data_IF_989417317072
#
_entry.id   IF_989417317072
#
_cell.length_a   1.000
_cell.length_b   1.000
_cell.length_c   1.000
_cell.angle_alpha   90.00
_cell.angle_beta   90.00
_cell.angle_gamma   90.00
#
_symmetry.space_group_name_H-M   'P 1'
#
loop_
_entity.id
_entity.type
_entity.pdbx_description
1 polymer ?
#
# COMPACT_ATOMS: atom_id res chain seq x y z
N UNK A 1 11.12 14.61 -19.35
CA UNK A 1 10.32 14.87 -20.52
C UNK A 1 9.39 16.34 -19.86
N UNK A 2 9.20 17.62 -20.47
CA UNK A 2 8.67 18.34 -19.90
C UNK A 2 7.37 18.77 -19.99
N UNK A 3 6.33 18.61 -18.54
CA UNK A 3 5.23 18.54 -18.63
C UNK A 3 5.15 19.88 -18.94
N UNK A 4 3.40 19.90 -20.22
CA UNK A 4 3.19 20.91 -21.12
C UNK A 4 2.56 21.81 -20.04
N UNK A 5 2.44 23.28 -20.33
CA UNK A 5 1.61 24.59 -19.12
C UNK A 5 1.11 24.22 -19.07
N UNK A 6 -0.13 23.78 -19.65
CA UNK A 6 -2.00 24.07 -18.81
C UNK A 6 -1.69 23.21 -18.35
N UNK A 7 -1.02 21.75 -18.37
CA UNK A 7 -0.98 20.78 -17.05
C UNK A 7 -0.39 21.01 -16.10
N UNK A 8 1.28 21.22 -16.03
CA UNK A 8 2.04 22.41 -15.49
C UNK A 8 0.96 23.12 -14.04
N UNK A 9 0.44 23.90 -14.62
CA UNK A 9 -0.35 25.09 -13.88
C UNK A 9 -1.57 24.55 -13.07
N UNK A 10 -2.31 23.60 -13.97
CA UNK A 10 -3.21 23.30 -13.12
C UNK A 10 -2.92 22.09 -12.06
N UNK A 11 -1.72 21.14 -12.11
CA UNK A 11 -1.00 20.20 -11.57
C UNK A 11 -0.38 20.97 -9.98
N UNK A 12 0.39 22.24 -10.20
CA UNK A 12 0.56 23.29 -9.46
C UNK A 12 -0.18 23.61 -8.50
N UNK A 13 -1.36 23.87 -9.03
CA UNK A 13 -2.73 24.75 -8.13
C UNK A 13 -3.45 23.58 -7.76
N UNK A 14 -3.06 22.26 -7.95
CA UNK A 14 -3.76 21.20 -7.27
C UNK A 14 -3.11 20.94 -5.99
N UNK A 15 -1.82 21.16 -6.48
CA UNK A 15 -0.73 20.75 -5.28
C UNK A 15 -0.42 22.01 -4.09
N UNK A 16 -1.03 23.05 -4.16
CA UNK A 16 -0.80 23.91 -3.59
C UNK A 16 -2.67 24.45 -2.64
N UNK A 17 -3.63 23.28 -3.11
CA UNK A 17 -4.57 23.71 -2.97
C UNK A 17 -4.85 22.38 -1.61
N UNK A 18 -3.76 21.11 -2.42
CA UNK A 18 -3.83 20.24 -0.76
C UNK A 18 -3.02 20.41 0.21
N UNK A 19 -2.00 21.05 -0.49
CA UNK A 19 -0.20 21.45 0.51
C UNK A 19 -1.23 22.44 1.49
N UNK A 20 -2.40 23.17 1.12
CA UNK A 20 -3.24 23.93 2.12
C UNK A 20 -4.29 22.90 2.98
N UNK A 21 -4.56 22.00 2.82
CA UNK A 21 -5.39 21.03 3.78
C UNK A 21 -4.26 20.38 5.04
N UNK A 22 -4.41 21.15 6.18
CA UNK A 22 -4.00 20.38 7.53
C UNK A 22 -3.71 18.93 6.94
N UNK A 23 -4.91 18.18 6.81
CA UNK A 23 -4.72 16.52 6.55
C UNK A 23 -3.86 16.47 5.80
N UNK A 24 -2.94 17.01 4.72
CA UNK A 24 -2.40 16.61 3.54
C UNK A 24 -1.06 17.07 3.58
N UNK A 25 -1.00 17.86 4.59
CA UNK A 25 0.14 18.68 4.67
C UNK A 25 0.67 17.46 6.54
N UNK A 26 0.07 16.81 6.98
CA UNK A 26 0.16 15.74 8.38
C UNK A 26 0.16 14.72 7.24
N UNK A 27 -0.57 14.48 6.19
CA UNK A 27 -0.07 12.81 5.55
C UNK A 27 1.29 12.70 5.09
N UNK A 28 1.66 13.92 4.56
CA UNK A 28 2.80 13.95 3.30
C UNK A 28 4.37 13.96 4.39
N UNK A 29 3.76 14.66 5.99
CA UNK A 29 5.21 14.97 6.60
C UNK A 29 5.26 13.85 7.81
N UNK A 30 4.19 13.06 7.98
CA UNK A 30 4.46 12.49 9.01
C UNK A 30 4.89 10.84 8.86
N UNK A 31 6.18 10.68 9.52
CA UNK A 31 6.55 9.61 9.59
C UNK A 31 6.26 8.46 10.62
N UNK A 32 5.57 7.36 10.12
CA UNK A 32 4.61 6.50 10.16
C UNK A 32 5.98 5.52 11.71
N UNK A 33 7.16 5.46 11.08
CA UNK A 33 8.06 4.27 11.27
C UNK A 33 8.07 4.30 13.34
N UNK A 34 7.71 5.27 14.11
CA UNK A 34 7.89 4.81 15.50
C UNK A 34 6.27 3.80 15.91
N UNK A 35 5.61 4.52 15.40
CA UNK A 35 4.31 3.68 15.17
C UNK A 35 4.35 2.01 14.56
N UNK A 36 4.99 1.96 13.71
CA UNK A 36 5.67 0.22 13.22
C UNK A 36 6.16 -0.19 13.94
N UNK A 37 7.03 0.70 14.76
CA UNK A 37 8.56 -0.19 15.34
C UNK A 37 7.28 -0.86 16.88
N UNK A 38 6.64 -0.10 16.99
CA UNK A 38 5.82 -0.20 18.62
C UNK A 38 4.62 -1.00 17.90
N UNK A 39 4.11 -1.66 16.93
CA UNK A 39 3.05 -2.71 16.77
C UNK A 39 4.63 -3.63 16.47
N UNK A 40 5.43 -4.17 16.71
CA UNK A 40 6.25 -4.90 16.66
C UNK A 40 6.40 -6.10 17.52
N UNK A 41 5.89 -5.63 18.42
CA UNK A 41 5.15 -6.44 19.67
C UNK A 41 4.15 -7.43 19.54
N UNK A 42 3.78 -7.29 18.66
CA UNK A 42 2.45 -8.14 18.04
C UNK A 42 2.27 -8.73 16.83
N UNK A 43 1.63 -9.87 16.90
CA UNK A 43 1.62 -10.32 15.40
C UNK A 43 1.30 -9.27 13.78
N UNK A 44 2.01 -8.80 13.15
CA UNK A 44 1.95 -8.42 11.82
C UNK A 44 2.00 -8.92 10.38
N UNK A 45 0.89 -8.39 9.75
CA UNK A 45 0.73 -9.21 8.57
C UNK A 45 0.83 -8.00 7.62
N UNK A 46 2.07 -7.86 6.68
CA UNK A 46 2.06 -7.01 5.66
C UNK A 46 2.34 -7.78 4.14
N UNK A 47 0.84 -7.13 3.30
CA UNK A 47 0.95 -7.53 2.30
C UNK A 47 0.64 -6.77 1.29
N UNK A 48 1.38 -6.79 -0.17
CA UNK A 48 1.13 -5.96 -0.93
C UNK A 48 1.08 -6.90 -2.61
N UNK A 49 0.15 -5.89 -3.43
CA UNK A 49 0.16 -6.23 -4.93
C UNK A 49 1.19 -6.60 -5.65
N UNK A 50 2.13 -7.09 -6.32
CA UNK A 50 3.44 -6.99 -7.63
C UNK A 50 3.11 -6.24 -8.42
N UNK A 51 1.86 -6.22 -8.69
CA UNK A 51 1.63 -4.57 -10.14
C UNK A 51 0.94 -3.71 -9.08
N UNK A 52 0.92 -3.39 -7.86
CA UNK A 52 0.74 -1.68 -6.95
C UNK A 52 1.49 -1.00 -7.79
N UNK A 53 0.30 -0.31 -8.25
CA UNK A 53 1.13 1.41 -8.84
C UNK A 53 1.25 2.41 -7.88
N UNK A 54 0.47 2.50 -6.89
CA UNK A 54 0.15 3.32 -5.91
C UNK A 54 1.16 3.31 -4.48
N UNK A 55 1.43 2.13 -4.14
CA UNK A 55 2.14 1.88 -3.06
C UNK A 55 3.43 0.81 -3.71
N UNK A 56 4.13 0.94 -4.30
CA UNK A 56 5.61 0.14 -4.73
C UNK A 56 6.03 -1.24 -3.44
N UNK A 57 5.53 -2.28 -4.04
CA UNK A 57 5.41 -3.74 -3.08
C UNK A 57 6.80 -3.61 -2.26
N UNK A 58 8.08 -3.79 -3.53
CA UNK A 58 9.35 -3.70 -2.83
C UNK A 58 10.13 -2.92 -1.97
N UNK A 59 9.32 -1.60 -2.01
CA UNK A 59 9.91 -0.61 -0.95
C UNK A 59 8.99 -0.81 0.50
N UNK A 60 7.34 -1.22 0.25
CA UNK A 60 6.83 -0.99 1.24
C UNK A 60 7.07 -2.38 2.16
N UNK A 61 7.06 -3.44 1.80
CA UNK A 61 7.55 -4.66 2.69
C UNK A 61 8.73 -4.39 2.58
N UNK A 62 9.56 -3.90 2.07
CA UNK A 62 11.26 -4.06 2.88
C UNK A 62 11.23 -2.90 3.90
N UNK A 63 10.55 -1.61 3.55
CA UNK A 63 10.24 -0.95 4.84
C UNK A 63 9.66 -1.74 6.38
N UNK A 64 8.57 -2.35 6.03
CA UNK A 64 7.62 -3.53 7.00
C UNK A 64 9.26 -4.21 7.49
N UNK A 65 9.84 -5.10 6.79
CA UNK A 65 11.00 -6.04 7.17
C UNK A 65 12.15 -5.16 7.80
N UNK A 66 12.44 -3.91 7.53
CA UNK A 66 13.38 -2.97 8.17
C UNK A 66 12.94 -2.56 9.34
N UNK A 67 11.94 -2.24 9.72
CA UNK A 67 11.26 -1.44 10.75
C UNK A 67 11.30 -2.58 11.88
N UNK A 68 10.25 -3.77 11.31
CA UNK A 68 10.33 -4.87 12.28
C UNK A 68 10.95 -5.79 12.38
N UNK A 69 11.95 -5.70 12.25
CA UNK A 69 13.63 -6.38 12.19
C UNK A 69 12.88 -8.22 11.01
N UNK A 70 13.76 -9.35 12.08
CA UNK A 70 13.09 -10.65 11.92
C UNK A 70 12.06 -10.94 13.12
N UNK A 71 10.93 -9.82 13.47
CA UNK A 71 10.42 -10.44 13.96
C UNK A 71 9.53 -12.21 13.89
N UNK A 72 10.00 -12.99 14.61
CA UNK A 72 9.07 -14.23 14.30
C UNK A 72 7.42 -14.18 14.22
N UNK A 73 6.70 -12.81 14.49
CA UNK A 73 5.25 -12.42 14.27
C UNK A 73 5.51 -11.37 13.14
N UNK A 74 6.26 -11.35 12.35
CA UNK A 74 6.32 -10.51 10.73
C UNK A 74 5.63 -11.54 10.07
N UNK A 75 4.57 -11.51 9.36
CA UNK A 75 4.85 -12.13 7.84
C UNK A 75 4.79 -11.05 6.90
N UNK A 76 5.32 -11.62 6.12
CA UNK A 76 5.52 -10.42 4.89
C UNK A 76 5.09 -11.78 3.17
N UNK A 77 3.94 -11.07 2.78
CA UNK A 77 3.20 -11.79 1.39
C UNK A 77 3.37 -10.47 0.58
N UNK A 78 3.81 -10.74 -0.99
CA UNK A 78 3.41 -10.07 -2.10
C UNK A 78 2.71 -10.90 -3.09
N UNK A 79 1.68 -10.38 -3.66
CA UNK A 79 1.13 -11.28 -4.57
C UNK A 79 1.09 -11.11 -5.47
N UNK A 80 1.58 -11.77 -6.66
CA UNK A 80 1.90 -11.46 -8.04
C UNK A 80 0.89 -11.39 -8.67
N UNK A 81 0.51 -10.38 -9.47
CA UNK A 81 -0.30 -10.11 -10.75
C UNK A 81 -1.53 -9.11 -9.94
N UNK A 82 -1.33 -8.74 -8.94
CA UNK A 82 -2.54 -8.01 -7.87
C UNK A 82 -2.21 -6.35 -8.16
N UNK A 83 -3.24 -5.83 -8.16
CA UNK A 83 -2.93 -3.96 -7.93
C UNK A 83 -2.94 -4.13 -6.92
N UNK A 84 -3.31 -2.41 -6.36
CA UNK A 84 -3.37 -1.68 -4.80
C UNK A 84 -4.78 -2.70 -3.80
N UNK A 85 -5.79 -2.63 -4.57
CA UNK A 85 -6.88 -3.49 -4.61
C UNK A 85 -6.40 -5.36 -4.53
N UNK A 86 -5.59 -5.56 -4.37
CA UNK A 86 -6.10 -7.08 -4.86
C UNK A 86 -6.69 -7.03 -5.50
N UNK A 87 -6.82 -7.16 -7.00
CA UNK A 87 -7.21 -7.39 -7.82
C UNK A 87 -6.36 -8.08 -8.84
N UNK A 88 -6.81 -9.11 -9.61
CA UNK A 88 -6.10 -9.43 -10.78
C UNK A 88 -6.16 -8.62 -12.05
N UNK A 89 -4.82 -8.41 -12.27
CA UNK A 89 -4.89 -6.69 -13.03
C UNK A 89 -3.67 -7.55 -14.23
N UNK A 90 -4.16 -6.47 -15.29
CA UNK A 90 -2.48 -7.03 -16.32
C UNK A 90 -1.51 -5.53 -16.02
N UNK A 91 -1.97 -4.26 -16.07
CA UNK A 91 -0.92 -3.32 -15.44
C UNK A 91 -0.75 -2.45 -14.34
N UNK A 92 -1.72 -2.54 -13.42
CA UNK A 92 -1.76 -2.44 -12.10
C UNK A 92 -2.72 -0.61 -11.61
N UNK A 93 -2.61 0.42 -13.37
CA UNK A 93 -2.97 1.19 -13.62
C UNK A 93 -4.59 1.28 -12.77
N UNK A 94 -4.85 2.33 -12.18
CA UNK A 94 -5.98 3.13 -11.34
C UNK A 94 -7.49 2.53 -12.47
N UNK A 95 -7.35 2.97 -13.94
CA UNK A 95 -7.77 3.05 -15.45
C UNK A 95 -8.71 1.27 -15.26
N UNK A 96 -7.82 0.60 -14.80
CA UNK A 96 -8.60 -1.21 -14.96
C UNK A 96 -9.71 -1.19 -13.85
N UNK A 97 -9.72 -0.41 -12.87
CA UNK A 97 -10.42 -0.78 -11.50
C UNK A 97 -11.71 -0.80 -11.96
N UNK A 98 -11.95 0.41 -12.72
CA UNK A 98 -13.83 0.14 -13.65
C UNK A 98 -14.19 -1.20 -14.72
N UNK A 99 -13.23 -2.04 -15.25
CA UNK A 99 -13.08 -2.89 -15.74
C UNK A 99 -13.43 -4.26 -15.00
N UNK A 100 -12.84 -4.69 -13.78
CA UNK A 100 -12.20 -5.53 -13.05
C UNK A 100 -13.31 -5.77 -11.73
N UNK A 101 -14.30 -6.70 -12.22
CA UNK A 101 -15.57 -7.15 -11.11
C UNK A 101 -15.07 -7.79 -9.83
N UNK A 102 -13.98 -8.27 -10.05
CA UNK A 102 -13.58 -8.86 -8.37
C UNK A 102 -12.97 -7.75 -7.70
N UNK A 103 -13.57 -8.01 -6.50
CA UNK A 103 -13.29 -6.96 -5.45
C UNK A 103 -12.02 -6.89 -4.88
N UNK A 104 -11.98 -8.28 -4.47
CA UNK A 104 -10.49 -8.87 -3.52
C UNK A 104 -10.04 -9.84 -4.31
N UNK A 105 -8.92 -10.26 -4.52
CA UNK A 105 -8.78 -11.97 -4.52
C UNK A 105 -9.28 -13.31 -3.43
N UNK A 106 -9.61 -13.87 -3.90
CA UNK A 106 -10.10 -15.15 -2.99
C UNK A 106 -8.57 -15.88 -2.28
N UNK A 107 -7.45 -15.67 -3.06
CA UNK A 107 -6.47 -15.89 -2.07
C UNK A 107 -6.29 -15.26 -1.22
N UNK A 108 -5.96 -13.80 -1.13
CA UNK A 108 -5.75 -12.72 -0.22
C UNK A 108 -6.57 -13.01 0.45
N UNK A 109 -7.81 -13.14 0.51
CA UNK A 109 -9.25 -13.66 1.67
C UNK A 109 -8.62 -14.61 2.58
N UNK A 110 -8.07 -15.98 2.02
CA UNK A 110 -8.10 -17.20 2.33
C UNK A 110 -6.67 -16.85 3.21
N UNK A 111 -5.84 -16.45 2.78
CA UNK A 111 -4.48 -15.82 3.73
C UNK A 111 -5.00 -14.87 4.79
N UNK A 112 -5.48 -14.22 4.57
CA UNK A 112 -6.22 -13.51 5.52
C UNK A 112 -7.04 -14.20 6.95
N UNK A 113 -7.54 -15.10 6.59
CA UNK A 113 -8.67 -15.56 7.24
C UNK A 113 -7.61 -16.85 8.11
N UNK A 114 -6.93 -17.71 7.56
CA UNK A 114 -5.83 -18.76 8.01
C UNK A 114 -5.21 -17.62 8.99
N UNK A 115 -4.34 -16.58 8.55
CA UNK A 115 -3.17 -15.71 9.67
C UNK A 115 -4.28 -15.57 10.52
N UNK A 116 -5.12 -14.55 10.60
CA UNK A 116 -6.15 -14.63 11.41
C UNK A 116 -6.50 -15.31 12.81
N UNK A 117 -6.70 -16.49 11.99
CA UNK A 117 -7.21 -17.89 12.75
C UNK A 117 -5.69 -18.19 13.46
N UNK A 118 -4.48 -18.16 12.99
CA UNK A 118 -3.67 -18.60 13.73
C UNK A 118 -3.20 -18.06 14.77
N UNK A 119 -3.47 -16.85 15.06
CA UNK A 119 -3.18 -16.11 16.12
C UNK A 119 -4.51 -15.92 16.88
N UNK A 120 -5.49 -16.10 16.75
CA UNK A 120 -7.03 -15.60 17.74
C UNK A 120 -6.83 -17.15 18.77
N UNK A 121 -6.18 -17.51 19.17
CA UNK A 121 -6.46 -18.38 20.19
C UNK A 121 -5.72 -17.99 21.91
#
# INVERSE_FOLDING_TARGET
>A
QRVPEPLRSNLLRVLDSAAASPWVYHFLTHDPSDAVRAAGSRPVLALNGSLDRQVDAAENLGAARRLLGESPTLTVKEYPGLNHLFQPCTTGDVAEYETIELTVSPEVLADLAAWICAFGE
#
